data_IF_652031401217
#
_entry.id   IF_652031401217
#
_cell.length_a   1.000
_cell.length_b   1.000
_cell.length_c   1.000
_cell.angle_alpha   90.00
_cell.angle_beta   90.00
_cell.angle_gamma   90.00
#
_symmetry.space_group_name_H-M   'P 1'
#
loop_
_entity.id
_entity.type
_entity.pdbx_description
1 polymer ?
#
# COMPACT_ATOMS: atom_id res chain seq x y z
N UNK A 1 -25.54 0.47 -3.74
CA UNK A 1 -24.27 0.14 -4.50
C UNK A 1 -23.28 1.15 -4.27
N UNK A 2 -21.88 1.12 -3.88
CA UNK A 2 -21.37 2.21 -3.68
C UNK A 2 -20.22 2.03 -5.09
N UNK A 3 -20.78 3.17 -5.75
CA UNK A 3 -19.79 3.50 -7.40
C UNK A 3 -18.37 4.17 -6.68
N UNK A 4 -17.80 3.46 -6.12
CA UNK A 4 -16.62 4.17 -5.75
C UNK A 4 -15.69 4.20 -6.74
N UNK A 5 -15.80 5.25 -6.96
CA UNK A 5 -14.91 6.00 -8.66
C UNK A 5 -13.44 5.06 -9.29
N UNK A 6 -14.12 4.06 -10.90
CA UNK A 6 -13.17 2.91 -10.87
C UNK A 6 -11.83 3.57 -11.88
N UNK A 7 -12.01 5.00 -11.75
CA UNK A 7 -10.98 5.46 -12.47
C UNK A 7 -9.51 5.66 -11.97
N UNK A 8 -9.50 6.49 -10.52
CA UNK A 8 -8.57 6.40 -9.74
C UNK A 8 -7.16 5.35 -9.93
N UNK A 9 -7.70 4.22 -9.38
CA UNK A 9 -7.28 2.91 -9.16
C UNK A 9 -7.04 2.24 -10.75
N UNK A 10 -7.45 2.87 -11.84
CA UNK A 10 -6.69 2.24 -13.09
C UNK A 10 -5.81 3.33 -13.88
N UNK A 11 -6.17 4.13 -12.98
CA UNK A 11 -4.97 5.48 -13.61
C UNK A 11 -3.67 5.30 -12.97
N UNK A 12 -3.68 5.02 -11.51
CA UNK A 12 -2.99 4.21 -10.98
C UNK A 12 -2.12 3.26 -10.94
N UNK A 13 -3.08 2.43 -11.93
CA UNK A 13 -2.35 1.12 -12.47
C UNK A 13 -1.36 1.59 -13.39
N UNK A 14 -1.93 2.34 -14.36
CA UNK A 14 -1.38 2.49 -15.80
C UNK A 14 0.15 3.22 -15.12
N UNK A 15 -0.19 4.08 -14.65
CA UNK A 15 1.30 5.16 -13.99
C UNK A 15 2.26 4.13 -13.71
N UNK A 16 1.93 3.39 -12.65
CA UNK A 16 2.72 2.01 -12.08
C UNK A 16 3.69 1.27 -13.15
N UNK A 17 2.95 0.44 -14.16
CA UNK A 17 2.79 0.52 -15.18
C UNK A 17 4.01 0.79 -15.96
N UNK A 18 3.69 1.88 -16.37
CA UNK A 18 4.76 2.93 -17.03
C UNK A 18 6.27 2.83 -16.32
N UNK A 19 5.78 3.23 -15.17
CA UNK A 19 7.35 3.42 -14.15
C UNK A 19 8.09 2.15 -14.07
N UNK A 20 7.48 1.13 -13.48
CA UNK A 20 8.32 -0.23 -12.72
C UNK A 20 7.88 -1.50 -13.68
N UNK A 21 6.77 -1.53 -14.74
CA UNK A 21 6.42 -2.57 -15.17
C UNK A 21 5.20 -3.18 -14.55
N UNK A 22 4.73 -4.22 -15.49
CA UNK A 22 3.49 -4.75 -15.07
C UNK A 22 3.51 -5.38 -13.50
N UNK A 23 5.08 -6.06 -13.49
CA UNK A 23 5.32 -6.67 -11.73
C UNK A 23 5.94 -6.08 -11.21
N UNK A 24 6.17 -5.35 -10.13
CA UNK A 24 6.98 -4.97 -9.09
C UNK A 24 7.80 -5.70 -8.36
N UNK A 25 9.01 -5.94 -8.01
CA UNK A 25 9.98 -6.63 -7.75
C UNK A 25 10.35 -5.88 -6.07
N UNK A 26 10.50 -6.84 -5.03
CA UNK A 26 10.42 -6.34 -3.74
C UNK A 26 11.19 -4.81 -3.84
N UNK A 27 12.44 -4.58 -4.45
CA UNK A 27 13.24 -3.58 -4.25
C UNK A 27 12.29 -2.28 -4.78
N UNK A 28 11.44 -2.69 -6.28
CA UNK A 28 10.40 -1.52 -6.50
C UNK A 28 9.63 -0.88 -5.43
N UNK A 29 9.01 -1.95 -4.75
CA UNK A 29 8.35 -1.61 -3.72
C UNK A 29 9.16 -1.00 -2.41
N UNK A 30 10.12 -1.36 -1.95
CA UNK A 30 11.01 -0.64 -1.40
C UNK A 30 11.45 1.11 -1.84
N UNK A 31 11.53 1.16 -2.84
CA UNK A 31 11.40 2.73 -3.30
C UNK A 31 10.47 3.46 -3.44
N UNK A 32 9.19 2.61 -3.90
CA UNK A 32 7.20 3.11 -3.69
C UNK A 32 6.93 3.47 -2.26
N UNK A 33 7.78 2.25 -1.70
CA UNK A 33 6.63 2.51 -0.35
C UNK A 33 7.31 3.61 0.86
N UNK A 34 8.96 3.87 0.28
CA UNK A 34 10.25 4.19 0.54
C UNK A 34 10.49 3.66 1.73
N UNK A 35 10.32 2.45 2.19
CA UNK A 35 12.00 1.59 2.54
C UNK A 35 12.75 1.75 2.43
N UNK A 36 13.70 1.60 4.04
CA UNK A 36 15.22 2.01 3.80
C UNK A 36 15.72 0.50 2.79
N UNK A 37 15.88 -0.60 2.89
CA UNK A 37 15.90 -1.55 2.52
C UNK A 37 14.85 -2.79 1.61
N UNK A 38 15.18 -3.63 0.85
CA UNK A 38 14.04 -4.81 0.70
C UNK A 38 13.87 -5.65 1.29
N UNK A 39 15.05 -6.20 2.27
CA UNK A 39 14.17 -6.74 3.77
C UNK A 39 13.71 -6.01 4.89
N UNK A 40 13.43 -4.93 4.85
CA UNK A 40 12.26 -4.17 5.82
C UNK A 40 10.97 -4.48 5.13
N UNK A 41 10.89 -4.48 3.67
CA UNK A 41 9.32 -4.80 2.56
C UNK A 41 8.78 -6.39 3.33
N UNK A 42 9.87 -7.30 2.89
CA UNK A 42 9.96 -8.49 3.43
C UNK A 42 9.51 -8.76 4.64
N UNK A 43 10.12 -8.29 5.38
CA UNK A 43 9.69 -7.89 7.63
C UNK A 43 8.21 -7.42 7.52
N UNK A 44 8.44 -6.32 6.85
CA UNK A 44 6.70 -5.86 7.11
C UNK A 44 5.87 -6.83 7.05
N UNK A 45 6.30 -7.18 5.52
CA UNK A 45 4.97 -8.72 4.74
C UNK A 45 5.13 -9.50 6.00
N UNK A 46 5.86 -9.89 6.61
CA UNK A 46 5.81 -11.46 7.43
C UNK A 46 4.78 -10.88 8.79
N UNK A 47 5.30 -9.56 8.72
CA UNK A 47 4.72 -9.21 9.96
C UNK A 47 3.13 -8.41 9.78
N UNK A 48 2.56 -8.73 8.70
CA UNK A 48 1.35 -7.95 8.34
C UNK A 48 0.73 -6.75 8.15
N UNK A 49 1.99 -5.96 8.33
CA UNK A 49 1.87 -4.69 8.46
C UNK A 49 1.71 -4.16 6.72
N UNK A 50 2.39 -5.22 5.83
CA UNK A 50 1.83 -5.39 3.84
C UNK A 50 1.36 -6.24 3.90
N UNK A 51 0.06 -5.91 3.44
CA UNK A 51 -1.13 -6.73 2.64
C UNK A 51 -1.14 -6.64 1.60
N UNK A 52 0.15 -6.62 1.02
CA UNK A 52 -0.02 -6.76 -1.04
C UNK A 52 0.42 -7.79 -1.29
N UNK A 53 -0.40 -8.50 -1.83
CA UNK A 53 -0.25 -10.10 -2.70
C UNK A 53 1.07 -9.98 -3.10
N UNK A 54 2.07 -10.58 -2.36
CA UNK A 54 3.16 -10.98 -3.64
C UNK A 54 3.53 -12.33 -3.68
N UNK A 55 4.00 -13.04 -4.84
CA UNK A 55 3.86 -14.35 -5.20
C UNK A 55 5.43 -14.64 -5.63
N UNK A 56 5.89 -15.53 -5.09
CA UNK A 56 7.38 -16.02 -5.88
C UNK A 56 7.18 -16.37 -7.43
N UNK A 57 7.63 -15.88 -8.32
CA UNK A 57 7.76 -16.56 -9.78
C UNK A 57 8.61 -17.94 -9.53
N UNK A 58 8.16 -18.55 -10.53
CA UNK A 58 8.71 -20.16 -10.70
C UNK A 58 10.22 -19.81 -11.96
N UNK A 59 11.29 -19.98 -11.59
CA UNK A 59 12.62 -19.88 -11.89
C UNK A 59 12.67 -18.44 -11.62
N UNK A 60 12.53 -17.68 -11.04
CA UNK A 60 12.98 -16.17 -10.12
C UNK A 60 13.28 -16.14 -8.51
N UNK A 61 14.79 -16.20 -8.22
CA UNK A 61 14.60 -15.91 -6.88
C UNK A 61 14.13 -13.90 -6.77
N UNK A 62 13.21 -14.09 -5.58
CA UNK A 62 12.50 -13.05 -5.18
C UNK A 62 10.61 -12.99 -5.09
N UNK A 63 10.35 -12.22 -4.34
CA UNK A 63 9.03 -12.05 -4.47
C UNK A 63 8.44 -10.32 -5.22
N UNK A 64 7.57 -10.72 -5.95
CA UNK A 64 6.56 -9.83 -7.23
C UNK A 64 5.47 -9.59 -6.76
N UNK A 65 5.17 -8.40 -6.90
CA UNK A 65 3.92 -7.26 -7.02
C UNK A 65 3.11 -7.47 -8.16
N UNK A 66 1.67 -7.44 -8.63
CA UNK A 66 1.40 -7.22 -9.61
C UNK A 66 1.61 -5.34 -9.17
N UNK A 67 1.45 -4.66 -10.57
CA UNK A 67 0.99 -3.08 -10.54
C UNK A 67 -0.52 -2.98 -10.01
N UNK A 68 -1.11 -3.50 -10.47
CA UNK A 68 -2.78 -3.72 -10.12
C UNK A 68 -2.70 -3.56 -8.53
N UNK A 69 -2.22 -4.71 -7.62
CA UNK A 69 -2.47 -5.53 -6.27
C UNK A 69 -1.74 -3.80 -5.60
N UNK A 70 -0.77 -3.15 -5.87
CA UNK A 70 -0.07 -2.40 -5.22
C UNK A 70 -1.05 -0.82 -5.54
N UNK A 71 -1.12 -0.68 -7.14
CA UNK A 71 -2.47 0.23 -7.04
C UNK A 71 -3.49 0.38 -5.98
N UNK A 72 -4.58 -0.88 -5.29
CA UNK A 72 -5.77 -1.22 -4.78
C UNK A 72 -4.80 -0.63 -3.67
N UNK A 73 -3.62 -1.22 -2.93
CA UNK A 73 -3.13 -0.87 -1.49
C UNK A 73 -2.95 0.50 -1.56
N UNK A 74 -2.88 1.44 -2.34
CA UNK A 74 -2.19 2.48 -2.11
C UNK A 74 -3.62 3.25 -2.00
N UNK A 75 -4.62 3.18 -2.56
CA UNK A 75 -6.34 3.24 -2.65
C UNK A 75 -7.05 2.89 -1.53
N UNK A 76 -6.54 1.77 -1.05
CA UNK A 76 -6.76 2.18 0.56
C UNK A 76 -6.42 2.44 1.57
N UNK A 77 -5.25 2.53 1.38
CA UNK A 77 -4.16 3.27 1.88
C UNK A 77 -4.69 5.01 2.16
N UNK A 78 -5.06 5.38 1.05
CA UNK A 78 -5.31 6.83 0.93
C UNK A 78 -6.42 6.97 1.74
N UNK A 79 -7.95 5.89 1.08
CA UNK A 79 -9.26 6.00 2.04
C UNK A 79 -9.08 5.73 3.37
N UNK A 80 -8.31 5.10 4.13
CA UNK A 80 -8.12 5.00 5.46
C UNK A 80 -7.58 6.35 6.06
N UNK A 81 -6.70 7.27 5.57
CA UNK A 81 -6.15 8.58 5.50
C UNK A 81 -7.72 9.56 5.64
N UNK A 82 -8.63 9.28 5.13
CA UNK A 82 -10.03 10.07 5.16
C UNK A 82 -10.51 9.97 6.36
N UNK A 83 -10.66 8.86 7.11
CA UNK A 83 -10.95 8.82 8.43
C UNK A 83 -9.85 9.83 9.75
N UNK A 84 -9.98 11.15 9.52
CA UNK A 84 -9.66 12.21 10.27
C UNK A 84 -9.78 11.72 12.07
N UNK A 85 -9.53 11.66 12.50
CA UNK A 85 -9.03 11.80 13.91
C UNK A 85 -10.46 11.80 14.85
N UNK A 86 -10.91 10.79 15.42
CA UNK A 86 -11.69 10.39 16.90
C UNK A 86 -10.95 11.86 17.41
N UNK A 87 -11.81 13.18 17.39
CA UNK A 87 -11.52 13.90 18.76
C UNK A 87 -12.07 13.69 19.75
N UNK A 88 -11.17 13.07 20.31
CA UNK A 88 -11.79 12.64 21.68
C UNK A 88 -12.01 14.01 22.55
N UNK A 89 -13.78 13.17 22.90
CA UNK A 89 -14.30 14.44 23.70
C UNK A 89 -13.29 14.80 24.86
N UNK A 90 -12.79 15.87 25.23
CA UNK A 90 -11.83 16.62 25.52
C UNK A 90 -12.62 16.59 26.92
N UNK A 91 -13.29 15.95 27.72
CA UNK A 91 -13.70 16.23 28.97
C UNK A 91 -12.56 16.10 30.35
N UNK A 92 -12.29 17.49 30.21
CA UNK A 92 -11.50 18.07 31.25
C UNK A 92 -12.25 18.40 32.52
N UNK A 93 -11.91 17.71 33.60
CA UNK A 93 -12.56 18.05 35.04
C UNK A 93 -11.93 19.10 35.34
N UNK A 94 -12.62 20.55 35.17
CA UNK A 94 -12.22 21.39 35.54
C UNK A 94 -12.61 21.08 37.11
N UNK A 95 -11.79 21.47 37.84
CA UNK A 95 -11.35 20.81 39.54
C UNK A 95 -11.62 22.43 40.07
N UNK A 96 -12.13 22.33 40.72
CA UNK A 96 -12.73 24.02 41.72
C UNK A 96 -11.28 24.06 42.40
#
# INVERSE_FOLDING_TARGET
MQMESPDTTTLRELQLTAQFGGLLSTSDIAQLLRYRTPQAVRKARIRGALTIPMQQLPGRRGLYATARAVAVYLEELASNTTSAPQEAPIDVPVNQ
#
